data_IF_352337254586
#
_entry.id   IF_352337254586
#
_cell.length_a   1.000
_cell.length_b   1.000
_cell.length_c   1.000
_cell.angle_alpha   90.00
_cell.angle_beta   90.00
_cell.angle_gamma   90.00
#
_symmetry.space_group_name_H-M   'P 1'
#
loop_
_entity.id
_entity.type
_entity.pdbx_description
1 polymer ?
#
# COMPACT_ATOMS: atom_id res chain seq x y z
N UNK A 1 -33.22 -42.59 -1.43
CA UNK A 1 -31.94 -42.80 -0.29
C UNK A 1 -30.84 -41.40 -0.54
N UNK A 2 -30.90 -40.98 -0.12
CA UNK A 2 -30.34 -40.16 0.06
C UNK A 2 -28.76 -40.29 0.50
N UNK A 3 -27.64 -40.15 -0.22
CA UNK A 3 -25.73 -40.34 0.07
C UNK A 3 -25.68 -38.98 0.76
N UNK A 4 -25.05 -38.52 1.62
CA UNK A 4 -24.11 -37.30 2.23
C UNK A 4 -23.38 -37.85 1.70
N UNK A 5 -22.71 -36.48 0.82
CA UNK A 5 -21.65 -36.44 0.37
C UNK A 5 -20.80 -35.23 1.34
N UNK A 6 -19.94 -36.20 2.29
CA UNK A 6 -19.02 -35.72 3.07
C UNK A 6 -18.49 -34.29 2.38
N UNK A 7 -18.59 -33.22 3.20
CA UNK A 7 -17.11 -31.78 3.32
C UNK A 7 -16.26 -32.37 3.95
N UNK A 8 -14.94 -32.99 3.43
CA UNK A 8 -14.17 -32.99 4.24
C UNK A 8 -12.64 -33.50 3.35
N UNK A 9 -12.71 -32.24 2.28
CA UNK A 9 -11.23 -32.33 1.83
C UNK A 9 -11.04 -31.17 2.29
N UNK A 10 -10.28 -30.96 3.42
CA UNK A 10 -9.03 -30.00 4.24
C UNK A 10 -7.72 -30.16 3.74
N UNK A 11 -7.65 -29.46 2.62
CA UNK A 11 -6.41 -28.71 2.39
C UNK A 11 -5.24 -29.69 2.95
N UNK A 12 -3.99 -30.34 2.28
CA UNK A 12 -2.85 -31.24 2.82
C UNK A 12 -2.04 -30.38 3.70
N UNK A 13 -2.34 -30.62 5.07
CA UNK A 13 -1.74 -30.24 5.79
C UNK A 13 -0.98 -31.33 6.12
N UNK A 14 0.58 -31.54 5.49
CA UNK A 14 1.53 -32.13 5.84
C UNK A 14 1.83 -32.55 7.16
N UNK A 15 1.73 -33.83 7.88
CA UNK A 15 1.72 -33.66 9.29
C UNK A 15 3.11 -33.06 9.58
N UNK A 16 3.28 -31.69 10.22
CA UNK A 16 5.08 -31.32 10.33
C UNK A 16 5.08 -32.06 11.90
N UNK A 17 6.37 -32.70 11.85
CA UNK A 17 6.70 -33.62 13.23
C UNK A 17 6.65 -32.84 13.83
N UNK A 18 6.33 -33.49 15.38
CA UNK A 18 6.45 -32.58 16.35
C UNK A 18 7.75 -32.03 17.07
N UNK A 19 9.09 -32.69 16.52
CA UNK A 19 10.34 -31.98 17.03
C UNK A 19 10.14 -30.63 15.67
N UNK A 20 9.69 -30.73 14.37
CA UNK A 20 9.96 -29.35 13.64
C UNK A 20 9.16 -28.15 14.47
N UNK A 21 8.14 -28.74 14.82
CA UNK A 21 7.14 -27.67 15.69
C UNK A 21 8.07 -27.01 17.44
N UNK A 22 9.01 -27.88 17.86
CA UNK A 22 9.38 -27.69 18.63
C UNK A 22 11.06 -26.99 18.29
N UNK A 23 11.51 -26.99 17.47
CA UNK A 23 12.53 -26.34 16.46
C UNK A 23 11.97 -24.94 16.39
N UNK A 24 11.11 -24.43 15.63
CA UNK A 24 10.44 -23.68 14.97
C UNK A 24 10.10 -22.53 16.03
N UNK A 25 9.74 -23.37 17.62
CA UNK A 25 9.23 -22.38 18.41
C UNK A 25 10.46 -21.53 19.12
N UNK A 26 11.62 -21.51 18.87
CA UNK A 26 13.03 -21.05 19.20
C UNK A 26 13.80 -20.03 18.20
N UNK A 27 12.65 -20.44 17.41
CA UNK A 27 13.61 -19.55 15.93
C UNK A 27 13.26 -18.22 15.91
N UNK A 28 13.66 -16.95 15.54
CA UNK A 28 12.75 -15.73 15.04
C UNK A 28 12.45 -15.45 14.18
N UNK A 29 11.54 -14.74 13.36
CA UNK A 29 10.56 -14.38 12.75
C UNK A 29 11.78 -14.42 11.39
N UNK A 30 12.71 -14.13 11.09
CA UNK A 30 13.33 -14.05 9.71
C UNK A 30 14.18 -15.86 9.77
N UNK A 31 14.25 -16.88 10.33
CA UNK A 31 14.67 -17.88 10.13
C UNK A 31 13.44 -18.70 10.16
N UNK A 32 12.57 -18.62 10.58
CA UNK A 32 11.18 -19.17 10.45
C UNK A 32 10.76 -18.48 8.80
N UNK A 33 10.39 -17.34 8.57
CA UNK A 33 10.38 -17.19 6.98
C UNK A 33 11.15 -17.62 6.28
N UNK A 34 12.35 -17.49 6.20
CA UNK A 34 13.68 -18.35 5.31
C UNK A 34 13.03 -20.35 5.25
N UNK A 35 12.81 -20.50 6.48
CA UNK A 35 12.61 -22.17 6.13
C UNK A 35 11.09 -22.39 5.71
N UNK A 36 10.27 -21.15 5.74
CA UNK A 36 8.68 -21.57 5.09
C UNK A 36 8.64 -21.57 3.96
N UNK A 37 9.87 -20.68 2.98
CA UNK A 37 9.99 -20.29 1.98
C UNK A 37 10.37 -21.36 1.12
N UNK A 38 11.50 -21.88 1.83
CA UNK A 38 12.49 -23.09 1.14
C UNK A 38 11.26 -24.70 0.96
N UNK A 39 10.35 -24.45 2.00
CA UNK A 39 9.27 -25.47 2.00
C UNK A 39 7.86 -25.28 1.21
N UNK A 40 7.67 -24.17 1.32
CA UNK A 40 6.74 -23.09 0.01
C UNK A 40 7.16 -23.53 -1.25
N UNK A 41 8.06 -23.22 -1.58
CA UNK A 41 8.97 -23.00 -3.12
C UNK A 41 7.69 -22.07 -4.01
N UNK A 42 7.39 -20.98 -3.21
CA UNK A 42 6.31 -19.95 -3.52
C UNK A 42 5.10 -20.11 -3.07
N UNK A 43 4.69 -18.87 -2.87
CA UNK A 43 3.57 -18.46 -2.64
C UNK A 43 2.34 -18.20 -2.96
N UNK A 44 2.00 -18.78 -4.02
CA UNK A 44 0.87 -18.61 -5.04
C UNK A 44 0.93 -19.96 -6.10
N UNK A 45 -0.02 -20.35 -6.32
CA UNK A 45 -0.51 -21.47 -7.22
C UNK A 45 -1.47 -20.68 -8.52
N UNK A 46 -1.66 -21.34 -9.91
CA UNK A 46 -3.04 -21.47 -10.23
C UNK A 46 -3.79 -21.95 -10.20
N UNK A 47 -4.67 -22.01 -10.26
CA UNK A 47 -6.05 -23.22 -10.16
C UNK A 47 -7.29 -22.44 -11.39
N UNK A 48 -7.76 -23.93 -12.38
CA UNK A 48 -8.65 -23.67 -13.28
C UNK A 48 -10.09 -23.27 -12.26
N UNK A 49 -10.34 -22.93 -13.07
CA UNK A 49 -12.26 -22.28 -12.48
C UNK A 49 -13.25 -22.88 -13.42
N UNK A 50 -12.69 -23.66 -14.41
CA UNK A 50 -13.85 -24.69 -15.29
C UNK A 50 -13.23 -26.12 -15.52
N UNK A 51 -14.27 -27.24 -15.25
CA UNK A 51 -13.59 -28.19 -15.79
C UNK A 51 -12.75 -28.48 -16.61
N UNK A 52 -12.11 -29.41 -16.93
CA UNK A 52 -11.42 -30.27 -18.41
C UNK A 52 -11.12 -31.80 -18.46
N UNK A 53 -12.85 -32.46 -18.17
CA UNK A 53 -12.37 -33.85 -17.75
C UNK A 53 -13.14 -34.91 -18.66
N UNK A 54 -13.98 -33.93 -19.29
CA UNK A 54 -14.66 -34.78 -20.94
C UNK A 54 -14.18 -34.06 -22.01
N UNK A 55 -14.43 -34.56 -23.11
CA UNK A 55 -14.31 -34.25 -24.35
C UNK A 55 -15.07 -33.13 -25.01
N UNK A 56 -16.44 -32.16 -23.71
CA UNK A 56 -16.85 -31.60 -24.13
C UNK A 56 -17.18 -30.41 -23.34
N UNK A 57 -16.14 -30.46 -21.82
CA UNK A 57 -15.50 -29.48 -21.60
C UNK A 57 -14.02 -28.89 -22.08
N UNK A 58 -13.48 -29.73 -22.71
CA UNK A 58 -12.11 -29.20 -23.54
C UNK A 58 -13.21 -28.77 -24.57
N UNK A 59 -13.76 -29.03 -25.30
CA UNK A 59 -14.30 -28.17 -26.48
C UNK A 59 -14.74 -26.62 -25.72
N UNK A 60 -15.12 -26.98 -25.01
CA UNK A 60 -15.77 -25.64 -25.01
C UNK A 60 -15.17 -24.68 -24.25
N UNK A 61 -13.76 -25.57 -23.07
CA UNK A 61 -12.75 -24.29 -22.96
C UNK A 61 -11.95 -24.00 -23.51
N UNK A 62 -11.94 -24.94 -24.84
CA UNK A 62 -10.45 -24.62 -25.61
C UNK A 62 -10.84 -24.78 -27.40
N UNK A 63 -10.35 -25.82 -27.65
CA UNK A 63 -11.13 -25.85 -29.33
C UNK A 63 -12.10 -26.97 -29.30
N UNK A 64 -13.19 -26.53 -30.58
CA UNK A 64 -13.56 -25.06 -31.35
C UNK A 64 -14.10 -24.31 -30.53
N UNK A 65 -14.92 -24.44 -29.27
CA UNK A 65 -15.44 -23.34 -28.56
C UNK A 65 -14.68 -21.98 -28.43
N UNK A 66 -13.74 -21.82 -28.18
CA UNK A 66 -13.40 -20.77 -27.47
C UNK A 66 -13.08 -19.71 -28.83
N UNK A 67 -13.49 -20.07 -29.84
CA UNK A 67 -13.23 -19.27 -31.32
C UNK A 67 -14.46 -17.93 -31.21
N UNK A 68 -15.44 -18.01 -30.34
CA UNK A 68 -16.61 -17.47 -30.59
C UNK A 68 -16.35 -16.49 -29.03
N UNK A 69 -15.55 -16.56 -28.20
CA UNK A 69 -15.42 -15.76 -27.42
C UNK A 69 -14.28 -15.02 -27.89
N UNK A 70 -13.11 -15.56 -28.96
CA UNK A 70 -12.29 -14.58 -29.71
C UNK A 70 -12.87 -13.66 -30.91
N UNK A 71 -14.00 -14.01 -31.11
CA UNK A 71 -14.52 -13.25 -32.62
C UNK A 71 -15.56 -11.95 -31.33
N UNK A 72 -15.97 -12.54 -30.30
CA UNK A 72 -17.03 -11.31 -29.70
C UNK A 72 -15.83 -10.08 -29.06
N UNK A 73 -14.73 -10.77 -28.88
CA UNK A 73 -13.22 -9.65 -28.20
C UNK A 73 -12.92 -8.77 -29.35
N UNK A 74 -12.96 -9.61 -30.64
CA UNK A 74 -12.18 -8.76 -31.85
C UNK A 74 -13.18 -7.53 -32.36
N UNK A 75 -14.62 -7.60 -32.18
CA UNK A 75 -15.29 -7.27 -33.14
C UNK A 75 -16.01 -6.28 -31.51
N UNK A 76 -15.99 -6.08 -30.63
CA UNK A 76 -15.74 -5.25 -29.25
C UNK A 76 -14.65 -5.45 -28.19
N UNK A 77 -13.55 -5.05 -27.96
CA UNK A 77 -12.08 -5.46 -27.10
C UNK A 77 -13.12 -5.05 -26.00
N UNK A 78 -13.92 -4.20 -25.21
CA UNK A 78 -14.40 -3.94 -23.97
C UNK A 78 -14.85 -5.62 -23.30
N UNK A 79 -15.50 -6.51 -24.10
CA UNK A 79 -16.03 -7.97 -23.94
C UNK A 79 -15.02 -8.60 -23.37
N UNK A 80 -13.09 -8.39 -23.48
CA UNK A 80 -12.34 -8.92 -23.20
C UNK A 80 -12.34 -8.63 -21.17
N UNK A 81 -13.00 -7.79 -20.58
CA UNK A 81 -13.32 -7.48 -19.27
C UNK A 81 -14.75 -8.99 -18.72
N UNK A 82 -15.36 -9.13 -19.53
CA UNK A 82 -16.84 -9.79 -19.43
C UNK A 82 -16.41 -11.68 -19.42
N UNK A 83 -15.68 -11.52 -20.77
CA UNK A 83 -14.86 -13.11 -20.97
C UNK A 83 -14.07 -13.92 -20.90
N UNK A 84 -12.99 -13.07 -20.39
CA UNK A 84 -11.44 -13.13 -19.48
C UNK A 84 -11.89 -13.11 -18.01
N UNK A 85 -10.39 -13.46 -17.80
CA UNK A 85 -10.19 -12.72 -16.07
C UNK A 85 -9.74 -12.05 -16.18
N UNK A 86 -9.61 -11.18 -17.61
CA UNK A 86 -8.73 -9.83 -17.17
C UNK A 86 -9.71 -8.78 -16.01
N UNK A 87 -10.53 -8.45 -16.14
CA UNK A 87 -11.54 -7.65 -15.26
C UNK A 87 -10.91 -7.94 -13.55
N UNK A 88 -10.39 -9.15 -13.21
CA UNK A 88 -10.22 -9.43 -11.82
C UNK A 88 -8.42 -9.91 -11.89
N UNK A 89 -7.92 -9.38 -12.45
CA UNK A 89 -6.23 -9.49 -12.67
C UNK A 89 -6.02 -8.35 -12.53
N UNK A 90 -4.62 -8.01 -11.40
CA UNK A 90 -3.95 -6.95 -11.28
C UNK A 90 -2.07 -7.65 -10.92
N UNK A 91 -1.40 -7.39 -11.98
CA UNK A 91 -0.03 -7.92 -11.67
C UNK A 91 0.82 -6.82 -10.87
N UNK A 92 1.90 -7.09 -9.38
CA UNK A 92 2.29 -6.46 -8.75
C UNK A 92 3.55 -6.29 -9.62
N UNK A 93 4.18 -5.06 -9.98
CA UNK A 93 5.07 -4.68 -10.89
C UNK A 93 6.04 -4.10 -10.31
N UNK A 94 7.17 -4.21 -10.32
CA UNK A 94 8.68 -4.04 -9.93
C UNK A 94 10.08 -3.77 -10.46
N UNK A 95 11.27 -3.12 -9.95
CA UNK A 95 12.39 -3.11 -10.92
C UNK A 95 13.20 -3.81 -9.72
N UNK A 96 12.82 -3.66 -8.68
CA UNK A 96 13.36 -4.17 -7.26
C UNK A 96 14.49 -2.48 -6.62
N UNK A 97 14.38 -1.79 -7.15
CA UNK A 97 14.90 -0.85 -6.43
C UNK A 97 15.10 0.01 -5.25
N UNK A 98 13.84 -0.26 -4.78
CA UNK A 98 13.36 0.34 -3.26
C UNK A 98 12.95 -0.78 -2.48
N UNK A 99 13.46 -1.82 -2.28
CA UNK A 99 12.24 -2.86 -1.66
C UNK A 99 12.81 -3.34 0.01
N UNK A 100 12.02 -2.73 0.97
CA UNK A 100 11.61 -2.72 2.15
C UNK A 100 12.57 -2.52 2.72
N UNK A 101 13.15 -1.30 2.96
CA UNK A 101 14.20 -1.13 3.39
C UNK A 101 15.76 -1.45 3.21
N UNK A 102 15.55 -2.03 2.20
CA UNK A 102 16.69 -3.24 1.65
C UNK A 102 17.55 -2.43 0.38
N UNK A 103 16.61 -1.36 -0.18
CA UNK A 103 17.27 -0.48 -1.13
C UNK A 103 17.19 -1.31 -2.60
N UNK A 104 18.56 -1.06 -3.60
CA UNK A 104 18.36 -1.65 -4.80
C UNK A 104 18.97 -2.68 -4.61
N UNK A 105 18.36 -4.32 -4.25
CA UNK A 105 18.44 -5.67 -4.76
C UNK A 105 18.49 -6.35 -5.97
N UNK A 106 17.47 -5.56 -6.69
CA UNK A 106 17.26 -6.11 -7.91
C UNK A 106 15.92 -6.90 -8.02
N UNK A 107 15.18 -7.06 -9.54
CA UNK A 107 13.84 -7.76 -9.32
C UNK A 107 13.92 -8.56 -8.95
N UNK A 108 14.93 -10.44 -8.92
CA UNK A 108 14.93 -11.00 -8.47
C UNK A 108 14.94 -11.37 -6.96
N UNK A 109 15.76 -10.98 -6.55
CA UNK A 109 15.44 -10.77 -5.10
C UNK A 109 14.45 -9.91 -4.10
N UNK A 110 13.92 -9.43 -4.99
CA UNK A 110 12.62 -8.64 -4.65
C UNK A 110 11.46 -9.74 -5.00
N UNK A 111 11.61 -10.59 -5.58
CA UNK A 111 10.12 -11.13 -6.10
C UNK A 111 9.59 -12.10 -4.91
N UNK A 112 10.09 -12.47 -3.21
CA UNK A 112 9.07 -13.07 -2.61
C UNK A 112 8.58 -11.65 -1.78
N UNK A 113 9.16 -10.87 -1.78
CA UNK A 113 7.72 -9.74 -1.40
C UNK A 113 6.73 -9.67 -2.79
N UNK A 114 6.98 -9.50 -3.82
CA UNK A 114 6.26 -9.08 -4.87
C UNK A 114 4.99 -10.60 -4.24
N UNK A 115 5.43 -11.74 -4.01
CA UNK A 115 4.49 -12.84 -4.27
C UNK A 115 3.11 -12.43 -2.93
N UNK A 116 4.27 -12.22 -1.74
CA UNK A 116 3.35 -11.73 -0.33
C UNK A 116 2.22 -10.71 -0.60
N UNK A 117 2.65 -9.73 -1.45
CA UNK A 117 1.76 -8.84 -2.16
C UNK A 117 0.58 -9.99 -3.15
N UNK A 118 0.76 -10.38 -3.71
CA UNK A 118 0.04 -11.11 -4.58
C UNK A 118 -1.13 -12.05 -3.75
N UNK A 119 -0.39 -12.86 -2.69
CA UNK A 119 -0.94 -13.60 -1.71
C UNK A 119 -2.32 -12.30 -0.63
N UNK A 120 -1.93 -11.48 -0.44
CA UNK A 120 -2.94 -10.23 0.12
C UNK A 120 -3.59 -9.31 -0.70
N UNK A 121 -3.74 -9.59 -2.34
CA UNK A 121 -4.36 -9.14 -3.09
C UNK A 121 -5.91 -10.23 -3.28
N UNK A 122 -5.42 -11.57 -3.23
CA UNK A 122 -6.15 -12.56 -3.28
C UNK A 122 -6.86 -12.95 -2.12
N UNK A 123 -5.87 -12.64 -0.83
CA UNK A 123 -6.97 -13.11 0.14
C UNK A 123 -7.99 -12.33 0.91
N UNK A 124 -7.61 -10.80 0.68
CA UNK A 124 -8.32 -9.70 1.43
C UNK A 124 -9.26 -8.75 -0.06
N UNK A 125 -8.51 -8.88 -0.77
CA UNK A 125 -9.32 -8.48 -2.58
C UNK A 125 -9.96 -9.45 -3.14
N UNK A 126 -9.88 -11.03 -3.03
CA UNK A 126 -9.89 -12.05 -4.36
C UNK A 126 -10.21 -11.09 -5.73
N UNK A 127 -8.31 -10.83 -5.60
CA UNK A 127 -7.97 -10.07 -6.90
C UNK A 127 -6.87 -11.46 -7.46
N UNK A 128 -6.89 -11.82 -8.51
CA UNK A 128 -5.89 -12.99 -8.90
C UNK A 128 -4.81 -11.44 -9.36
N UNK A 129 -3.19 -12.03 -8.37
CA UNK A 129 -2.39 -10.92 -9.05
C UNK A 129 -1.26 -11.98 -8.68
N UNK A 130 -0.41 -11.43 -9.85
CA UNK A 130 0.62 -12.12 -10.10
C UNK A 130 2.13 -11.25 -9.91
N UNK A 131 3.32 -11.58 -9.82
CA UNK A 131 4.36 -10.33 -9.75
C UNK A 131 5.13 -10.73 -10.86
N UNK A 132 5.43 -9.53 -11.83
CA UNK A 132 6.46 -8.92 -12.53
C UNK A 132 6.96 -8.36 -12.39
N UNK A 133 8.59 -8.80 -12.40
CA UNK A 133 9.91 -8.29 -11.86
C UNK A 133 10.35 -7.58 -13.20
N UNK A 134 10.96 -6.24 -13.80
CA UNK A 134 11.57 -6.13 -14.61
C UNK A 134 13.06 -5.97 -14.99
N UNK A 135 13.80 -6.84 -15.22
CA UNK A 135 15.48 -6.10 -15.29
C UNK A 135 15.85 -4.91 -15.85
N UNK A 136 15.03 -3.77 -15.47
CA UNK A 136 15.46 -2.06 -16.31
C UNK A 136 15.04 -1.23 -15.27
N UNK A 137 15.99 -0.09 -14.89
CA UNK A 137 15.90 0.96 -14.46
C UNK A 137 15.63 2.45 -15.61
N UNK A 138 15.73 1.83 -16.51
CA UNK A 138 15.08 3.08 -17.58
C UNK A 138 13.73 3.25 -17.38
N UNK A 139 13.04 4.20 -17.22
CA UNK A 139 12.05 4.51 -17.26
C UNK A 139 11.47 4.49 -18.27
N UNK A 140 11.82 4.64 -19.39
CA UNK A 140 10.85 4.54 -20.99
C UNK A 140 11.19 3.10 -21.26
N UNK A 141 12.30 2.01 -20.85
CA UNK A 141 11.61 0.92 -21.06
C UNK A 141 10.68 0.20 -20.29
N UNK A 142 10.61 0.64 -18.86
CA UNK A 142 9.48 0.56 -18.14
C UNK A 142 8.25 0.44 -18.45
N UNK A 143 8.15 1.95 -19.02
CA UNK A 143 6.62 1.78 -19.06
C UNK A 143 6.09 1.00 -20.31
N UNK A 144 7.25 1.37 -21.24
CA UNK A 144 7.14 0.44 -22.87
C UNK A 144 6.39 -1.09 -22.41
N UNK A 145 7.44 -1.91 -21.59
CA UNK A 145 7.04 -2.99 -21.28
C UNK A 145 5.70 -3.28 -20.21
N UNK A 146 5.45 -2.03 -19.53
CA UNK A 146 4.29 -2.03 -18.92
C UNK A 146 3.02 -1.87 -19.92
N UNK A 147 2.99 -0.81 -20.96
CA UNK A 147 2.21 -0.64 -21.84
C UNK A 147 1.79 -2.13 -22.70
N UNK A 148 2.81 -2.66 -23.15
CA UNK A 148 2.61 -3.65 -24.60
C UNK A 148 1.92 -5.39 -23.35
N UNK A 149 2.08 -5.51 -21.78
CA UNK A 149 1.13 -6.20 -21.56
C UNK A 149 -0.13 -5.54 -20.47
N UNK A 150 -0.58 -4.48 -20.95
CA UNK A 150 -1.49 -3.62 -20.25
C UNK A 150 -2.82 -4.54 -20.67
N UNK A 151 -2.98 -4.99 -22.09
CA UNK A 151 -4.11 -5.40 -22.79
C UNK A 151 -4.56 -6.56 -21.48
N UNK A 152 -3.89 -7.10 -21.28
CA UNK A 152 -4.04 -8.99 -20.28
C UNK A 152 -4.41 -8.04 -19.06
N UNK A 153 -4.45 -7.04 -18.31
CA UNK A 153 -5.02 -6.43 -16.81
C UNK A 153 -5.86 -5.86 -16.93
N UNK A 154 -6.85 -5.82 -15.76
CA UNK A 154 -7.67 -4.97 -15.31
C UNK A 154 -7.71 -3.72 -14.32
N UNK A 155 -6.04 -3.73 -13.73
CA UNK A 155 -5.61 -2.68 -13.27
C UNK A 155 -3.46 -2.98 -13.01
N UNK A 156 -3.40 -2.00 -12.49
CA UNK A 156 -1.46 -2.54 -12.37
C UNK A 156 -1.34 -1.58 -10.96
N UNK A 157 -0.66 -2.70 -10.08
CA UNK A 157 0.39 -2.16 -8.84
C UNK A 157 1.55 -1.97 -9.28
N UNK A 158 2.11 -0.50 -8.84
CA UNK A 158 3.41 -0.72 -8.99
C UNK A 158 3.85 -0.62 -7.15
N UNK A 159 5.06 -1.06 -7.31
CA UNK A 159 6.02 -1.29 -6.29
C UNK A 159 7.38 -1.21 -6.25
N UNK A 160 8.02 -1.40 -5.03
CA UNK A 160 9.33 -1.00 -4.70
C UNK A 160 10.11 -0.13 -5.85
N UNK A 161 9.61 0.72 -6.91
CA UNK A 161 10.10 1.35 -7.99
C UNK A 161 10.87 2.76 -6.86
N UNK A 162 12.27 3.16 -7.36
CA UNK A 162 12.93 4.32 -6.40
C UNK A 162 12.34 5.80 -7.00
N UNK A 163 12.45 6.88 -6.16
CA UNK A 163 12.29 7.89 -6.74
C UNK A 163 13.65 8.50 -6.96
N UNK A 164 13.68 9.56 -8.32
CA UNK A 164 12.41 9.99 -8.45
C UNK A 164 11.34 9.59 -9.24
N UNK A 165 11.92 8.37 -10.26
CA UNK A 165 11.57 7.62 -11.73
C UNK A 165 9.89 6.88 -11.29
N UNK A 166 9.95 6.41 -9.70
CA UNK A 166 8.44 6.32 -9.78
C UNK A 166 7.32 7.13 -10.02
N UNK A 167 7.70 8.40 -9.69
CA UNK A 167 6.43 8.96 -10.08
C UNK A 167 6.08 9.37 -11.63
N UNK A 168 7.34 9.37 -12.68
CA UNK A 168 7.29 9.25 -13.71
C UNK A 168 6.16 8.56 -14.89
N UNK A 169 6.71 7.50 -13.66
CA UNK A 169 6.23 5.91 -14.35
C UNK A 169 4.92 6.07 -13.85
N UNK A 170 4.50 6.15 -12.98
CA UNK A 170 2.93 6.05 -12.49
C UNK A 170 2.21 7.38 -13.11
N UNK A 171 2.58 8.27 -13.21
CA UNK A 171 1.89 9.94 -14.05
C UNK A 171 1.44 9.16 -15.71
N UNK A 172 2.81 8.86 -16.16
CA UNK A 172 2.26 8.66 -17.38
C UNK A 172 1.73 7.42 -17.87
N UNK A 173 1.84 6.80 -17.05
CA UNK A 173 0.91 5.30 -17.38
C UNK A 173 -0.53 5.39 -16.93
N UNK A 174 -0.80 6.49 -15.74
CA UNK A 174 -2.16 6.67 -15.46
C UNK A 174 -2.82 7.43 -16.84
N UNK A 175 -2.02 8.41 -17.25
CA UNK A 175 -2.43 9.19 -18.82
C UNK A 175 -2.67 8.47 -19.68
N UNK A 176 -2.16 7.43 -19.84
CA UNK A 176 -1.69 6.32 -21.33
C UNK A 176 -2.84 5.73 -21.42
N UNK A 177 -3.24 4.77 -20.11
CA UNK A 177 -3.93 3.46 -19.99
C UNK A 177 -5.06 3.79 -19.80
N UNK A 178 -6.12 2.81 -19.59
CA UNK A 178 -7.43 3.40 -19.47
C UNK A 178 -7.94 1.47 -18.21
N UNK A 179 -6.98 1.56 -17.52
CA UNK A 179 -7.19 0.75 -16.35
C UNK A 179 -6.73 1.31 -14.98
N UNK A 180 -6.68 1.10 -14.03
CA UNK A 180 -6.39 1.89 -12.65
C UNK A 180 -4.60 1.74 -12.69
N UNK A 181 -3.93 2.29 -12.52
CA UNK A 181 -2.47 2.29 -12.28
C UNK A 181 -2.10 2.79 -10.54
N UNK A 182 -1.99 2.15 -9.85
CA UNK A 182 -1.54 2.57 -8.42
C UNK A 182 -0.09 2.33 -8.06
N UNK A 183 0.64 3.05 -7.50
CA UNK A 183 1.78 2.96 -6.96
C UNK A 183 1.83 2.70 -5.52
N UNK A 184 1.96 1.50 -5.07
CA UNK A 184 1.44 1.43 -3.29
C UNK A 184 2.42 2.20 -2.38
N UNK A 185 4.00 2.21 -2.84
CA UNK A 185 4.96 2.75 -1.71
C UNK A 185 4.43 4.99 -1.48
N UNK A 186 3.59 4.95 -2.42
CA UNK A 186 3.51 6.30 -2.65
C UNK A 186 2.27 6.54 -1.59
N UNK A 187 0.92 6.32 -2.69
CA UNK A 187 -0.11 6.32 -2.01
C UNK A 187 -0.96 5.36 -1.01
N UNK A 188 -0.52 4.31 -0.83
CA UNK A 188 -0.62 3.46 0.33
C UNK A 188 -0.56 3.49 1.18
N UNK A 189 0.75 4.14 1.99
CA UNK A 189 1.37 4.77 3.08
C UNK A 189 0.93 6.04 2.90
N UNK A 190 0.44 6.50 2.25
CA UNK A 190 -0.33 8.13 2.22
C UNK A 190 -1.57 7.91 3.09
N UNK A 191 -2.61 6.62 2.02
CA UNK A 191 -3.98 6.49 2.34
C UNK A 191 -3.94 6.30 4.01
N UNK A 192 -3.20 5.18 4.24
CA UNK A 192 -3.63 4.55 5.83
C UNK A 192 -2.97 5.57 7.40
N UNK A 193 -1.60 6.44 6.36
CA UNK A 193 -1.09 7.26 7.17
C UNK A 193 -2.59 8.38 8.02
N UNK A 194 -3.17 9.00 6.57
CA UNK A 194 -4.29 9.71 6.81
C UNK A 194 -5.31 9.06 8.01
N UNK A 195 -5.93 7.64 7.24
CA UNK A 195 -6.60 7.31 8.19
C UNK A 195 -6.55 7.17 9.58
N UNK A 196 -5.34 6.80 10.20
CA UNK A 196 -4.39 6.85 11.68
C UNK A 196 -4.16 8.21 12.15
N UNK A 197 -4.49 9.36 11.32
CA UNK A 197 -4.52 10.38 11.71
C UNK A 197 -5.79 11.17 11.71
N UNK A 198 -6.86 10.52 10.91
CA UNK A 198 -8.01 11.14 11.21
C UNK A 198 -8.87 10.52 12.51
N UNK A 199 -8.22 9.55 13.43
CA UNK A 199 -8.83 8.53 14.65
C UNK A 199 -8.29 9.36 15.31
N UNK A 200 -6.85 9.29 15.14
CA UNK A 200 -5.99 10.17 16.38
C UNK A 200 -6.43 11.80 16.63
N UNK A 201 -6.38 12.13 15.97
CA UNK A 201 -7.44 13.35 15.80
C UNK A 201 -8.29 13.69 16.87
N UNK A 202 -9.44 13.11 16.53
CA UNK A 202 -10.54 12.73 17.33
C UNK A 202 -10.06 12.37 18.66
N UNK A 203 -9.30 11.55 19.03
CA UNK A 203 -8.65 11.41 20.41
C UNK A 203 -8.10 12.52 21.20
N UNK A 204 -7.40 13.07 20.48
CA UNK A 204 -7.29 14.23 20.86
C UNK A 204 -7.80 15.91 21.00
N UNK A 205 -8.46 16.19 20.39
CA UNK A 205 -9.75 16.82 19.93
C UNK A 205 -8.97 18.10 19.23
N UNK A 206 -8.33 17.51 18.02
CA UNK A 206 -7.36 18.43 16.99
C UNK A 206 -7.60 18.61 15.73
N UNK A 207 -8.11 19.62 15.05
CA UNK A 207 -8.47 19.48 14.05
C UNK A 207 -6.83 19.95 12.57
N UNK A 208 -7.19 18.96 11.65
CA UNK A 208 -5.95 18.95 11.07
C UNK A 208 -6.02 20.26 10.54
N UNK A 209 -6.23 21.09 10.42
CA UNK A 209 -6.13 22.90 9.57
C UNK A 209 -5.27 23.44 10.82
N UNK A 210 -5.38 23.27 11.95
CA UNK A 210 -5.04 23.96 13.06
C UNK A 210 -3.67 23.38 13.45
N UNK A 211 -3.29 22.22 13.51
CA UNK A 211 -1.71 21.55 13.83
C UNK A 211 -0.70 21.39 13.18
N UNK A 212 0.83 21.47 13.50
CA UNK A 212 1.70 21.48 12.90
C UNK A 212 2.17 20.28 12.49
N UNK A 213 2.26 20.02 11.68
CA UNK A 213 2.78 18.30 10.89
C UNK A 213 4.21 18.42 11.06
N UNK A 214 5.45 17.69 11.09
CA UNK A 214 6.85 17.12 10.51
C UNK A 214 6.83 16.02 10.32
N UNK A 215 6.96 16.00 8.84
CA UNK A 215 6.98 15.02 7.97
C UNK A 215 8.80 14.58 8.10
N UNK A 216 9.58 13.69 8.09
CA UNK A 216 10.91 13.02 8.19
C UNK A 216 10.95 11.92 7.14
N UNK A 217 11.62 12.44 5.65
CA UNK A 217 11.73 12.09 4.74
C UNK A 217 11.19 12.34 3.71
N UNK A 218 12.13 12.91 2.50
CA UNK A 218 11.37 13.23 1.37
C UNK A 218 11.86 12.78 0.35
N UNK A 219 11.49 11.62 0.25
CA UNK A 219 11.45 10.44 -0.59
C UNK A 219 10.46 10.19 -1.51
N UNK A 220 9.60 9.03 -2.16
CA UNK A 220 8.40 9.43 -2.81
C UNK A 220 7.38 8.84 -1.68
N UNK A 221 7.32 7.89 -0.22
CA UNK A 221 6.24 7.98 0.49
C UNK A 221 6.17 9.87 1.27
N UNK A 222 7.25 9.91 2.00
CA UNK A 222 7.21 11.43 2.31
C UNK A 222 6.70 13.06 1.96
N UNK A 223 6.62 12.55 0.35
CA UNK A 223 6.08 13.76 -0.53
C UNK A 223 4.64 13.21 -1.03
N UNK A 224 4.54 11.94 -1.03
CA UNK A 224 3.17 11.31 -1.65
C UNK A 224 2.01 12.06 0.14
N UNK A 225 2.94 11.38 1.08
CA UNK A 225 2.12 11.72 2.49
C UNK A 225 1.79 13.29 2.29
N UNK A 226 2.98 14.08 2.03
CA UNK A 226 2.72 15.42 2.27
C UNK A 226 1.80 15.77 1.61
N UNK A 227 1.97 15.71 0.24
CA UNK A 227 0.77 16.60 -1.06
C UNK A 227 -0.70 15.29 -0.10
N UNK A 228 -0.80 14.38 0.03
CA UNK A 228 -2.17 14.00 0.54
C UNK A 228 -2.68 14.53 1.63
N UNK A 229 -2.51 15.16 2.94
CA UNK A 229 -2.62 15.70 3.79
C UNK A 229 -3.11 17.14 3.70
N UNK A 230 -2.02 17.97 2.63
CA UNK A 230 -2.29 19.25 1.97
C UNK A 230 -3.54 19.13 1.28
N UNK A 231 -3.66 18.35 0.90
CA UNK A 231 -5.00 18.34 -0.45
C UNK A 231 -6.75 17.64 0.80
N UNK A 232 -6.39 16.95 1.70
CA UNK A 232 -6.96 16.67 3.06
C UNK A 232 -7.53 18.00 4.11
N UNK A 233 -6.48 19.23 3.47
CA UNK A 233 -6.92 20.36 4.78
C UNK A 233 -5.94 20.52 5.57
N UNK A 234 -4.75 19.76 5.41
CA UNK A 234 -3.72 19.87 6.69
C UNK A 234 -2.87 21.73 5.99
N UNK A 235 -2.67 22.71 6.95
CA UNK A 235 -2.01 24.09 6.34
C UNK A 235 -0.22 24.31 6.53
N UNK A 236 0.13 23.61 7.95
CA UNK A 236 1.42 24.01 9.15
C UNK A 236 2.31 22.63 8.59
N UNK A 237 2.51 22.17 7.60
CA UNK A 237 3.04 21.42 7.23
C UNK A 237 5.00 21.41 7.07
N UNK A 238 5.44 20.54 7.97
CA UNK A 238 6.91 21.01 7.15
C UNK A 238 7.45 19.54 7.18
N UNK A 239 8.60 19.72 5.48
CA UNK A 239 9.12 18.30 5.61
C UNK A 239 10.41 18.34 5.68
N UNK A 240 11.12 17.36 5.72
CA UNK A 240 12.60 17.47 6.38
C UNK A 240 13.18 15.97 5.61
N UNK A 241 14.28 16.31 4.82
CA UNK A 241 15.55 15.18 4.11
C UNK A 241 16.59 15.11 5.35
N UNK A 242 17.74 14.54 4.63
CA UNK A 242 19.17 14.03 5.70
C UNK A 242 19.46 15.51 6.08
N UNK A 243 19.39 16.62 5.00
CA UNK A 243 19.80 17.88 4.97
C UNK A 243 19.21 18.35 6.32
N UNK A 244 17.76 18.94 6.41
CA UNK A 244 17.36 19.37 7.38
C UNK A 244 15.70 19.74 6.76
N UNK A 245 15.35 20.51 7.02
CA UNK A 245 14.26 21.17 6.80
C UNK A 245 14.42 22.13 5.37
N UNK A 246 13.23 21.30 4.58
CA UNK A 246 13.12 21.64 3.06
C UNK A 246 12.55 22.39 2.97
N UNK A 247 13.58 23.91 2.10
CA UNK A 247 12.79 25.05 1.76
C UNK A 247 12.88 25.41 0.21
N UNK A 248 12.06 26.40 0.31
CA UNK A 248 11.56 26.86 -1.36
C UNK A 248 13.30 27.79 -1.52
N UNK A 249 13.43 27.66 -2.60
CA UNK A 249 14.88 28.55 -3.36
C UNK A 249 16.08 27.97 -2.85
N UNK A 250 16.01 26.49 -2.32
CA UNK A 250 17.03 25.72 -2.29
C UNK A 250 17.75 24.57 -3.23
N UNK A 251 18.96 25.17 -4.05
CA UNK A 251 19.06 24.64 -5.81
C UNK A 251 19.48 22.99 -4.97
N UNK A 252 20.12 22.40 -3.91
CA UNK A 252 20.25 21.33 -4.05
C UNK A 252 19.38 20.53 -3.80
N UNK A 253 18.26 20.73 -4.05
CA UNK A 253 16.47 20.02 -3.67
C UNK A 253 16.72 19.13 -5.71
N UNK A 254 15.82 18.09 -5.62
CA UNK A 254 15.97 17.04 -7.00
C UNK A 254 14.24 17.83 -7.44
N UNK A 255 13.68 17.68 -8.37
CA UNK A 255 12.62 17.99 -9.16
C UNK A 255 10.81 18.32 -8.15
N UNK A 256 11.00 16.99 -7.99
CA UNK A 256 9.32 16.60 -6.53
C UNK A 256 9.85 17.49 -5.27
N UNK A 257 11.26 17.19 -4.66
CA UNK A 257 11.33 18.18 -3.70
C UNK A 257 11.15 20.03 -3.76
N UNK A 258 11.77 20.05 -5.17
CA UNK A 258 11.00 21.57 -5.28
C UNK A 258 9.87 21.72 -5.55
N UNK A 259 8.95 20.79 -5.88
CA UNK A 259 7.97 21.14 -6.11
C UNK A 259 6.64 21.16 -4.43
N UNK A 260 7.38 20.34 -3.54
CA UNK A 260 6.29 20.10 -2.35
C UNK A 260 7.05 21.26 -1.29
N UNK A 261 8.51 21.74 -1.80
CA UNK A 261 9.08 23.18 -0.95
C UNK A 261 7.96 24.05 -1.25
N UNK A 262 7.55 24.23 -2.36
CA UNK A 262 6.79 25.63 -2.80
C UNK A 262 5.09 25.72 -2.10
N UNK A 263 4.43 24.22 -1.59
CA UNK A 263 3.71 24.07 -0.90
C UNK A 263 3.97 24.01 0.71
N UNK A 264 5.04 23.91 0.98
CA UNK A 264 5.27 23.55 2.34
C UNK A 264 6.03 24.74 3.43
N UNK A 265 5.93 24.35 4.48
CA UNK A 265 6.88 25.83 5.80
C UNK A 265 6.67 27.21 5.52
N UNK A 266 5.41 27.34 5.15
CA UNK A 266 5.04 28.52 4.74
C UNK A 266 5.76 30.04 6.27
N UNK A 267 5.69 29.21 6.92
CA UNK A 267 6.62 29.94 8.12
C UNK A 267 7.86 30.10 8.26
N UNK A 268 8.76 29.68 7.01
CA UNK A 268 9.97 29.85 6.66
C UNK A 268 10.65 29.19 7.39
N UNK A 269 10.73 28.21 8.52
CA UNK A 269 11.48 27.97 9.57
C UNK A 269 12.84 27.14 8.90
N UNK A 270 13.59 27.27 9.28
CA UNK A 270 15.02 26.94 8.77
C UNK A 270 16.26 26.01 9.75
N UNK A 271 16.52 25.04 9.78
CA UNK A 271 17.60 23.96 10.60
C UNK A 271 17.31 22.78 10.39
N UNK A 272 17.06 21.87 11.50
CA UNK A 272 17.66 20.47 11.59
C UNK A 272 15.83 20.23 11.65
N UNK A 273 15.81 18.48 11.59
CA UNK A 273 14.88 18.00 11.98
C UNK A 273 14.32 18.12 13.90
N UNK A 274 15.12 18.67 14.64
CA UNK A 274 15.21 18.88 16.11
C UNK A 274 14.68 20.06 16.09
N UNK A 275 14.39 21.31 15.11
CA UNK A 275 14.05 22.60 14.35
C UNK A 275 12.79 22.53 14.55
N UNK A 276 12.24 21.42 13.23
CA UNK A 276 10.67 21.29 13.00
C UNK A 276 10.04 20.88 13.92
N UNK A 277 10.73 20.03 14.80
CA UNK A 277 10.01 19.22 15.73
C UNK A 277 9.73 20.26 16.99
N UNK A 278 10.27 21.51 17.27
CA UNK A 278 9.50 22.60 18.56
C UNK A 278 8.22 22.97 17.65
N UNK A 279 7.09 22.89 19.00
CA UNK A 279 6.16 23.16 19.37
C UNK A 279 5.05 21.90 17.74
N UNK A 280 5.20 21.16 17.53
CA UNK A 280 4.71 20.10 16.53
C UNK A 280 4.00 19.64 17.47
N UNK A 281 2.76 19.02 16.34
CA UNK A 281 1.46 18.14 16.93
C UNK A 281 2.04 17.21 16.00
N UNK A 282 2.06 16.36 15.43
CA UNK A 282 2.24 15.55 14.52
C UNK A 282 3.95 15.27 13.95
N UNK A 283 4.32 13.82 14.59
CA UNK A 283 5.46 13.85 13.69
C UNK A 283 5.43 12.50 12.63
N UNK A 284 5.51 12.15 11.77
CA UNK A 284 5.38 11.13 10.85
C UNK A 284 7.48 10.76 10.29
N UNK A 285 7.47 10.13 10.03
CA UNK A 285 8.95 9.38 10.19
C UNK A 285 8.61 8.26 8.91
N UNK A 286 9.16 8.39 7.50
CA UNK A 286 9.58 7.55 6.29
C UNK A 286 10.89 7.74 5.99
N UNK A 287 11.52 7.89 7.16
CA UNK A 287 13.81 8.16 6.76
C UNK A 287 14.06 7.28 7.01
N UNK A 288 14.88 7.26 8.22
CA UNK A 288 16.18 5.96 8.77
C UNK A 288 15.30 5.65 10.14
N UNK A 289 16.34 4.78 10.37
CA UNK A 289 16.45 4.47 11.58
C UNK A 289 16.78 4.95 12.52
N UNK A 290 16.34 5.39 13.81
CA UNK A 290 16.99 6.25 15.09
C UNK A 290 17.23 7.68 14.82
N UNK A 291 16.20 7.79 13.87
CA UNK A 291 16.82 10.03 13.38
C UNK A 291 16.11 10.81 14.59
N UNK A 292 15.50 9.98 15.27
CA UNK A 292 14.44 11.15 16.25
C UNK A 292 15.05 10.78 17.89
N UNK A 293 15.03 11.69 18.84
CA UNK A 293 15.86 11.53 19.94
C UNK A 293 14.38 11.51 21.20
N UNK A 294 14.71 11.22 22.52
CA UNK A 294 13.79 11.85 23.77
C UNK A 294 13.21 12.90 23.39
N UNK A 295 14.51 14.00 23.38
CA UNK A 295 14.37 15.93 23.59
C UNK A 295 13.49 16.16 22.11
N UNK A 296 13.47 15.47 21.02
CA UNK A 296 12.71 16.36 20.04
C UNK A 296 11.02 15.74 20.38
N UNK A 297 11.10 14.64 20.82
CA UNK A 297 9.62 14.20 21.07
C UNK A 297 9.37 15.20 22.32
N UNK A 298 9.82 15.22 23.35
CA UNK A 298 9.77 16.03 24.15
C UNK A 298 9.56 17.90 23.92
N UNK A 299 9.64 18.08 22.98
CA UNK A 299 9.71 19.05 22.45
C UNK A 299 8.48 19.81 21.72
N UNK A 300 7.79 18.28 21.67
CA UNK A 300 6.17 18.63 21.11
C UNK A 300 5.63 19.32 21.68
N UNK A 301 4.22 19.82 21.24
CA UNK A 301 3.13 19.85 21.75
C UNK A 301 2.46 18.84 22.72
N UNK A 302 1.66 19.46 23.36
CA UNK A 302 1.00 18.66 24.61
C UNK A 302 0.09 17.24 23.36
N UNK A 303 -0.21 16.23 24.29
CA UNK A 303 -1.18 15.48 23.08
C UNK A 303 -0.01 15.20 21.80
N UNK A 304 1.28 14.94 21.72
CA UNK A 304 1.90 14.71 20.37
C UNK A 304 1.29 13.32 20.19
N UNK A 305 1.22 13.45 18.52
CA UNK A 305 1.02 12.45 17.69
C UNK A 305 2.16 11.72 16.80
N UNK A 306 2.68 10.63 16.95
CA UNK A 306 4.20 10.09 16.37
C UNK A 306 4.00 8.41 16.28
N UNK A 307 4.25 8.95 14.72
CA UNK A 307 4.12 7.87 13.36
C UNK A 307 5.58 7.76 13.11
N UNK A 308 6.33 7.10 13.70
CA UNK A 308 7.99 6.36 13.38
C UNK A 308 7.55 5.35 12.51
N UNK A 309 7.43 5.53 11.19
CA UNK A 309 7.32 4.37 10.17
C UNK A 309 7.96 3.65 9.50
N UNK A 310 9.56 3.82 9.36
CA UNK A 310 10.41 3.35 8.88
C UNK A 310 11.08 1.48 9.16
N UNK A 311 10.95 0.96 8.34
CA UNK A 311 11.36 -0.63 7.95
C UNK A 311 12.35 -0.74 8.03
N UNK A 312 13.15 -1.90 8.84
CA UNK A 312 12.41 -2.22 9.87
C UNK A 312 12.91 -2.17 11.04
N UNK A 313 13.85 -0.66 11.29
CA UNK A 313 13.69 0.37 12.84
C UNK A 313 13.57 1.33 12.60
N UNK A 314 12.31 1.87 13.19
CA UNK A 314 12.10 2.81 13.28
C UNK A 314 13.18 3.62 13.86
N UNK A 315 12.39 5.50 13.57
CA UNK A 315 12.85 6.53 13.32
C UNK A 315 13.23 6.73 14.96
N UNK A 316 12.27 6.55 15.86
CA UNK A 316 12.89 5.82 17.56
C UNK A 316 11.84 4.97 18.12
N UNK A 317 12.61 4.05 18.83
CA UNK A 317 11.84 2.84 19.34
C UNK A 317 10.69 3.50 20.36
N UNK A 318 9.50 3.09 19.49
CA UNK A 318 8.19 3.20 20.44
C UNK A 318 7.81 3.33 22.18
N UNK A 319 8.60 2.77 22.64
CA UNK A 319 8.94 2.81 24.52
C UNK A 319 9.49 4.16 24.17
N UNK A 320 10.28 4.71 23.79
CA UNK A 320 11.32 5.73 24.28
C UNK A 320 10.05 6.67 23.97
N UNK A 321 9.18 6.37 22.60
CA UNK A 321 8.75 7.93 22.32
C UNK A 321 7.67 7.91 23.43
N UNK A 322 6.58 6.90 23.94
CA UNK A 322 6.00 7.28 25.20
C UNK A 322 6.48 7.26 26.20
N UNK A 323 7.79 7.32 26.71
CA UNK A 323 8.63 7.20 27.66
C UNK A 323 8.98 9.11 27.90
N UNK A 324 9.20 9.69 26.66
CA UNK A 324 9.27 10.93 26.38
C UNK A 324 7.94 11.85 26.31
N UNK A 325 6.54 11.21 26.49
CA UNK A 325 5.49 11.55 26.11
C UNK A 325 4.71 12.03 25.36
N UNK A 326 5.53 10.76 24.12
CA UNK A 326 4.05 11.20 22.89
C UNK A 326 2.65 10.59 23.33
N UNK A 327 1.65 10.74 23.02
CA UNK A 327 1.00 10.41 23.62
C UNK A 327 -0.11 9.61 22.68
N UNK A 328 -0.18 9.48 21.90
CA UNK A 328 -0.19 8.17 20.44
C UNK A 328 0.42 7.93 19.13
N UNK A 329 1.17 6.67 19.73
CA UNK A 329 2.05 6.21 18.46
C UNK A 329 1.57 4.92 17.44
N UNK A 330 1.86 5.09 16.65
CA UNK A 330 1.41 4.46 15.23
C UNK A 330 2.87 3.78 14.71
N UNK A 331 2.86 2.68 14.52
CA UNK A 331 4.36 2.10 13.74
C UNK A 331 4.10 1.47 12.03
N UNK A 332 5.15 1.09 11.72
CA UNK A 332 5.05 0.28 10.63
C UNK A 332 5.06 -0.85 10.78
N UNK A 333 5.32 -1.53 12.45
CA UNK A 333 5.96 -2.83 12.74
C UNK A 333 4.62 -3.64 13.09
N UNK A 334 4.26 -4.67 12.88
CA UNK A 334 3.10 -5.90 13.68
C UNK A 334 3.67 -5.71 14.98
N UNK A 335 4.43 -5.27 15.58
CA UNK A 335 4.88 -5.91 16.90
C UNK A 335 4.29 -4.98 17.97
N UNK A 336 4.10 -3.73 17.80
CA UNK A 336 3.34 -2.59 18.62
C UNK A 336 1.95 -2.59 18.32
N UNK A 337 1.25 -1.30 18.85
CA UNK A 337 -0.52 -0.87 18.92
C UNK A 337 -0.11 -0.46 17.55
N UNK A 338 -1.22 -0.14 16.75
CA UNK A 338 -1.72 0.51 15.74
C UNK A 338 -0.44 0.35 14.70
N UNK A 339 -0.46 -0.58 13.99
CA UNK A 339 0.12 -0.92 12.84
C UNK A 339 -0.46 -0.05 11.72
N UNK A 340 0.34 0.75 11.21
CA UNK A 340 -0.01 1.85 10.12
C UNK A 340 0.80 0.91 9.25
N UNK A 341 -0.08 0.02 8.10
CA UNK A 341 0.41 -0.95 7.24
C UNK A 341 -0.72 -0.85 5.92
N UNK A 342 -0.05 -0.79 4.50
CA UNK A 342 -0.47 -0.24 3.30
C UNK A 342 -1.61 -1.60 2.95
N UNK A 343 -1.34 -2.60 4.03
CA UNK A 343 -2.15 -4.03 3.54
C UNK A 343 -3.44 -3.23 3.92
N UNK A 344 -3.69 -2.37 4.81
CA UNK A 344 -5.24 -2.10 4.92
C UNK A 344 -6.12 -1.27 3.90
N UNK A 345 -4.91 -0.67 2.95
CA UNK A 345 -5.42 -0.25 1.36
C UNK A 345 -5.67 -0.90 0.35
N UNK A 346 -4.44 -1.42 -0.35
CA UNK A 346 -4.50 -2.08 -1.70
C UNK A 346 -5.39 -2.77 -2.09
N UNK A 347 -5.78 -3.75 -1.34
CA UNK A 347 -6.64 -5.05 -1.71
C UNK A 347 -8.40 -4.05 -1.94
N UNK A 348 -8.29 -3.61 -0.73
CA UNK A 348 -9.96 -2.91 -1.14
C UNK A 348 -9.75 -1.93 -1.81
N UNK A 349 -9.20 -1.11 -2.10
CA UNK A 349 -8.63 0.17 -2.89
C UNK A 349 -9.15 -0.26 -4.42
N UNK A 350 -8.14 -1.69 -4.45
CA UNK A 350 -8.60 -2.10 -6.10
C UNK A 350 -9.85 -2.95 -6.30
N UNK A 351 -10.45 -3.36 -5.32
CA UNK A 351 -11.67 -3.94 -5.54
C UNK A 351 -12.76 -3.20 -5.22
N UNK A 352 -12.58 -2.06 -5.07
CA UNK A 352 -13.47 -1.42 -5.26
C UNK A 352 -13.47 -0.21 -6.74
N UNK A 353 -11.99 -0.09 -7.24
CA UNK A 353 -12.08 0.65 -8.09
C UNK A 353 -12.41 -0.63 -9.48
N UNK A 354 -12.06 -1.88 -9.29
CA UNK A 354 -12.68 -3.30 -10.39
C UNK A 354 -14.12 -2.99 -10.16
N UNK A 355 -15.08 -3.09 -8.91
CA UNK A 355 -16.41 -2.88 -9.05
C UNK A 355 -16.77 -2.34 -9.48
N UNK A 356 -16.26 -0.86 -9.50
CA UNK A 356 -16.66 0.31 -10.19
C UNK A 356 -16.76 0.19 -11.57
N UNK A 357 -15.60 -0.57 -12.20
CA UNK A 357 -15.28 -0.58 -13.36
C UNK A 357 -14.47 0.63 -13.64
N UNK A 358 -13.69 0.82 -12.62
CA UNK A 358 -13.14 2.48 -12.92
C UNK A 358 -11.95 2.51 -14.16
N UNK A 359 -11.62 3.22 -14.69
CA UNK A 359 -10.39 4.06 -15.83
C UNK A 359 -9.11 3.86 -14.83
N UNK A 360 -9.30 4.82 -13.69
CA UNK A 360 -8.30 5.33 -12.50
C UNK A 360 -8.76 5.53 -11.27
N UNK A 361 -7.53 5.34 -10.70
CA UNK A 361 -7.96 5.80 -8.73
C UNK A 361 -7.63 6.90 -8.85
N UNK A 362 -8.42 7.64 -8.78
CA UNK A 362 -8.39 9.73 -8.33
C UNK A 362 -7.80 9.66 -7.00
N UNK A 363 -7.94 11.31 -6.35
CA UNK A 363 -7.55 11.61 -4.96
C UNK A 363 -8.50 11.21 -4.43
N UNK A 364 -9.91 11.73 -4.97
CA UNK A 364 -11.62 11.34 -4.11
C UNK A 364 -11.53 9.94 -3.54
N UNK A 365 -10.98 9.14 -4.42
CA UNK A 365 -11.01 7.50 -4.24
C UNK A 365 -10.08 7.15 -2.52
N UNK A 366 -9.09 7.78 -3.41
CA UNK A 366 -8.28 7.33 -1.80
C UNK A 366 -8.51 8.03 -0.67
N UNK A 367 -8.90 9.46 -0.64
CA UNK A 367 -9.98 9.96 0.40
C UNK A 367 -11.00 9.08 1.06
N UNK A 368 -11.60 8.59 0.39
CA UNK A 368 -12.50 7.70 0.61
C UNK A 368 -12.17 6.20 1.14
N UNK A 369 -11.04 6.08 0.88
CA UNK A 369 -10.40 5.12 1.24
C UNK A 369 -9.79 5.11 2.69
N UNK A 370 -9.39 6.54 2.95
CA UNK A 370 -8.48 6.53 4.23
C UNK A 370 -9.65 6.72 5.08
N UNK A 371 -11.19 7.42 4.99
CA UNK A 371 -12.35 7.12 5.76
C UNK A 371 -12.60 6.04 5.82
N UNK A 372 -13.02 5.48 5.06
CA UNK A 372 -13.33 3.79 4.99
C UNK A 372 -12.72 3.00 5.80
N UNK A 373 -11.14 3.25 5.97
CA UNK A 373 -10.41 2.93 6.81
C UNK A 373 -10.64 2.99 8.47
N UNK A 374 -10.37 4.45 8.74
CA UNK A 374 -10.66 5.61 9.95
C UNK A 374 -12.07 4.91 10.46
N UNK A 375 -13.11 5.04 9.94
CA UNK A 375 -14.55 4.72 10.24
C UNK A 375 -15.13 2.74 10.62
N UNK A 376 -13.51 1.97 9.97
CA UNK A 376 -14.12 0.51 10.75
C UNK A 376 -13.57 0.44 12.08
N UNK A 377 -12.78 1.84 12.75
CA UNK A 377 -12.83 1.67 14.57
C UNK A 377 -13.96 2.49 14.93
N UNK A 378 -15.12 1.78 15.57
CA UNK A 378 -16.20 2.22 16.55
C UNK A 378 -15.72 3.35 17.60
N UNK A 379 -16.81 4.37 18.06
CA UNK A 379 -16.04 5.40 18.88
C UNK A 379 -15.78 4.45 19.95
N UNK A 380 -16.42 3.58 20.41
CA UNK A 380 -16.32 2.83 21.53
C UNK A 380 -15.02 2.32 21.84
N UNK A 381 -14.42 1.57 20.58
CA UNK A 381 -13.38 1.13 20.40
C UNK A 381 -12.04 2.08 20.28
N UNK A 382 -12.09 2.62 19.76
CA UNK A 382 -11.23 4.07 19.82
C UNK A 382 -10.47 4.09 20.87
N UNK A 383 -9.07 3.90 20.98
CA UNK A 383 -8.20 4.53 21.94
C UNK A 383 -7.00 4.49 21.42
N UNK A 384 -5.95 5.44 22.13
CA UNK A 384 -4.42 5.51 22.35
C UNK A 384 -3.80 4.44 21.30
N UNK A 385 -4.41 3.20 22.01
CA UNK A 385 -3.37 1.72 21.40
C UNK A 385 -4.70 1.67 19.74
N UNK A 386 -5.54 2.03 19.87
CA UNK A 386 -6.84 1.09 18.74
C UNK A 386 -6.97 2.73 18.02
N UNK A 387 -6.45 3.18 17.29
CA UNK A 387 -6.98 4.01 16.17
C UNK A 387 -7.11 3.45 14.84
N UNK A 388 -6.93 2.50 14.32
CA UNK A 388 -6.50 1.42 13.00
C UNK A 388 -6.91 0.02 13.33
N UNK A 389 -8.11 -0.35 12.27
CA UNK A 389 -8.24 -1.80 12.38
C UNK A 389 -7.27 -2.44 11.94
N UNK A 390 -6.85 -4.20 12.29
CA UNK A 390 -5.91 -5.12 12.68
C UNK A 390 -5.55 -5.15 10.90
N UNK A 391 -4.88 -5.50 10.34
CA UNK A 391 -4.76 -5.85 8.60
C UNK A 391 -4.91 -6.83 8.33
N UNK A 392 -5.68 -7.71 9.16
CA UNK A 392 -5.76 -9.01 8.48
C UNK A 392 -7.31 -9.26 8.65
N UNK A 393 -8.22 -7.58 9.77
CA UNK A 393 -9.64 -7.74 9.80
C UNK A 393 -9.93 -7.98 7.80
N UNK A 394 -11.12 -8.56 7.94
CA UNK A 394 -11.33 -8.79 6.24
C UNK A 394 -12.65 -7.27 6.51
N UNK A 395 -13.53 -7.37 7.75
CA UNK A 395 -14.10 -5.78 7.17
C UNK A 395 -13.15 -4.82 7.20
N UNK A 396 -12.73 -4.16 7.54
CA UNK A 396 -11.68 -3.42 7.44
C UNK A 396 -11.65 -3.17 5.40
N UNK A 397 -11.14 -4.40 4.71
CA UNK A 397 -11.32 -4.63 3.39
C UNK A 397 -12.16 -4.12 2.61
N UNK A 398 -13.47 -4.75 3.06
CA UNK A 398 -14.56 -4.91 2.33
C UNK A 398 -15.49 -3.22 2.48
N UNK A 399 -15.09 -2.75 3.84
CA UNK A 399 -15.47 -0.75 4.16
C UNK A 399 -14.84 -0.49 2.72
N UNK A 400 -13.17 -0.38 2.72
CA UNK A 400 -12.36 0.50 1.69
C UNK A 400 -13.12 0.11 0.31
N UNK A 401 -13.23 -1.26 -0.33
CA UNK A 401 -13.66 -1.38 -1.26
C UNK A 401 -15.40 -0.71 -1.81
N UNK A 402 -16.03 -1.23 -0.68
CA UNK A 402 -17.19 0.04 -0.47
C UNK A 402 -16.94 1.58 -1.03
N UNK A 403 -16.20 2.12 -0.09
CA UNK A 403 -15.98 3.45 0.21
C UNK A 403 -15.33 3.60 -1.48
N UNK A 404 -14.65 3.36 -1.69
CA UNK A 404 -13.63 3.71 -2.63
C UNK A 404 -14.52 3.45 -4.10
N UNK A 405 -15.63 2.19 -4.32
CA UNK A 405 -16.82 2.25 -5.50
C UNK A 405 -17.40 3.66 -5.51
N UNK A 406 -18.06 3.71 -4.29
CA UNK A 406 -19.07 4.80 -4.15
C UNK A 406 -18.31 6.34 -4.81
N UNK A 407 -17.30 6.76 -4.12
CA UNK A 407 -16.33 7.76 -4.80
C UNK A 407 -16.61 7.81 -5.93
N UNK A 408 -15.25 6.39 -6.76
CA UNK A 408 -15.68 6.40 -8.00
C UNK A 408 -16.42 6.40 -8.79
N UNK A 409 -17.95 5.71 -8.77
CA UNK A 409 -18.47 6.07 -8.82
C UNK A 409 -19.53 7.88 -8.77
N UNK A 410 -19.92 7.96 -7.84
CA UNK A 410 -19.76 9.93 -7.50
C UNK A 410 -18.59 10.82 -8.27
N UNK A 411 -17.53 10.32 -8.73
CA UNK A 411 -16.17 11.07 -9.25
C UNK A 411 -16.46 10.93 -10.88
N UNK A 412 -17.33 10.26 -11.50
CA UNK A 412 -17.14 9.97 -12.94
C UNK A 412 -16.42 9.58 -13.50
N UNK A 413 -15.63 8.56 -12.79
CA UNK A 413 -13.83 7.83 -13.07
C UNK A 413 -13.88 6.69 -13.61
N UNK A 414 -15.55 6.08 -13.69
CA UNK A 414 -15.87 5.10 -14.33
C UNK A 414 -16.03 5.16 -16.21
N UNK A 415 -15.46 3.65 -16.95
CA UNK A 415 -15.59 2.89 -18.32
C UNK A 415 -17.25 3.40 -18.52
N UNK A 416 -17.32 3.88 -19.65
CA UNK A 416 -18.84 3.94 -20.46
C UNK A 416 -18.60 3.18 -21.07
#
# INVERSE_FOLDING_TARGET
MVHDIHHDELIGLHFIHPNVIKELSTMNYKEKSLQAHKEWRGKIEMKPRVPVETREDLSIAYTPGVSQACLEIKDDVKKSFELTRRWNTVPVITDGTAVLGLGDIGPEAGLPVMEGKSVLFKTFGDIDSYPLCIRSKDTEEIIKTIKLFAGSWGGINLEDISSPRCFEIETRLKEELDIPVFHDDQHGTAIVTLAALINALKLVDKKISDIKIVINGAGAAGISICKFLLNYGAKHVIICDLKGIICEGDDSLNTAQKEVSKLTNKEHVHGKLADAMKGADVFIGVSGPNSVSKEMIQSMNEKSIVFPLANPVPEINPELAKEAGAYIIGTGSSEYANQINNVLVFPGLFRGAIDANARTINTEMMVAASEGIASCVSKDELSREYILPYPYDRKAHVCVAQSVKEAAIRTGVIKK
#
